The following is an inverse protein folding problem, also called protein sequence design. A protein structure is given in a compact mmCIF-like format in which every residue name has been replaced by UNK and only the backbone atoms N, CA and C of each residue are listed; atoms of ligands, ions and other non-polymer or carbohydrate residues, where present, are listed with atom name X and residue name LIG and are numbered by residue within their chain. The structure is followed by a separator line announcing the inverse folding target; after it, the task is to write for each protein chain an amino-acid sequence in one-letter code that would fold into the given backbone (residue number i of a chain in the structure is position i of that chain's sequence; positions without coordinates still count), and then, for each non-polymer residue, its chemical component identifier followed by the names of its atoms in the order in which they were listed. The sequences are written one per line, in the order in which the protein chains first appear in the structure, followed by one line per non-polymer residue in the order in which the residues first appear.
data_IF_370873442572
#
_entry.id   IF_370873442572
#
_cell.length_a   1.000
_cell.length_b   1.000
_cell.length_c   1.000
_cell.angle_alpha   90.00
_cell.angle_beta   90.00
_cell.angle_gamma   90.00
#
_symmetry.space_group_name_H-M   'P 1'
#
loop_
_entity.id
_entity.type
_entity.pdbx_description
1 polymer ?
#
# COMPACT_ATOMS: atom_id res chain seq x y z
N UNK A 1 -9.00 -20.85 -14.57
CA UNK A 1 -8.62 -21.43 -13.49
C UNK A 1 -7.71 -20.62 -12.48
N UNK A 2 -7.43 -19.23 -12.17
CA UNK A 2 -6.12 -18.57 -11.67
C UNK A 2 -7.41 -17.71 -10.97
N UNK A 3 -8.18 -17.65 -10.64
CA UNK A 3 -9.58 -16.72 -9.96
C UNK A 3 -9.33 -16.67 -8.43
N UNK A 4 -8.38 -16.79 -8.02
CA UNK A 4 -8.72 -16.90 -6.40
C UNK A 4 -7.26 -15.67 -5.98
N UNK A 5 -6.58 -15.46 -6.90
CA UNK A 5 -5.27 -14.62 -6.28
C UNK A 5 -5.42 -13.19 -6.98
N UNK A 6 -6.04 -13.22 -7.87
CA UNK A 6 -6.45 -11.35 -8.55
C UNK A 6 -7.56 -11.49 -7.96
N UNK A 7 -8.71 -11.95 -7.23
CA UNK A 7 -9.83 -11.14 -5.86
C UNK A 7 -9.22 -10.52 -4.92
N UNK A 8 -8.25 -10.89 -4.04
CA UNK A 8 -7.64 -10.32 -3.11
C UNK A 8 -6.90 -8.95 -3.41
N UNK A 9 -6.14 -9.16 -4.78
CA UNK A 9 -5.75 -7.76 -4.74
C UNK A 9 -6.35 -6.87 -5.41
N UNK A 10 -7.29 -7.05 -6.09
CA UNK A 10 -8.54 -6.23 -6.54
C UNK A 10 -9.41 -5.58 -5.10
N UNK A 11 -9.64 -6.74 -4.18
CA UNK A 11 -10.38 -6.69 -3.01
C UNK A 11 -9.57 -5.27 -2.29
N UNK A 12 -8.52 -5.82 -2.13
CA UNK A 12 -7.44 -4.52 -1.38
C UNK A 12 -7.63 -3.18 -2.31
N UNK A 13 -7.28 -3.38 -3.89
CA UNK A 13 -7.57 -2.28 -4.22
C UNK A 13 -8.69 -1.46 -4.24
N UNK A 14 -9.95 -1.72 -4.38
CA UNK A 14 -11.42 -1.73 -3.97
C UNK A 14 -11.19 -0.65 -2.83
N UNK A 15 -11.03 -1.41 -1.95
CA UNK A 15 -10.68 -1.04 0.04
C UNK A 15 -9.97 0.53 0.21
N UNK A 16 -9.04 0.52 -1.22
CA UNK A 16 -8.05 1.94 -1.03
C UNK A 16 -9.24 2.70 -2.03
N UNK A 17 -10.13 2.36 -2.96
CA UNK A 17 -10.70 3.10 -3.85
C UNK A 17 -11.87 3.87 -3.12
N UNK A 18 -12.64 3.02 -1.95
CA UNK A 18 -13.60 3.32 -1.51
C UNK A 18 -13.22 3.92 0.13
N UNK A 19 -11.97 3.78 -0.18
CA UNK A 19 -11.18 5.20 1.57
C UNK A 19 -11.66 3.69 2.74
N UNK A 20 -11.76 2.42 2.50
CA UNK A 20 -11.70 1.70 3.40
C UNK A 20 -10.77 1.43 3.88
N UNK A 21 -10.01 2.18 5.13
CA UNK A 21 -8.75 1.69 5.42
C UNK A 21 -9.16 0.26 6.66
N UNK A 22 -10.45 -0.24 6.97
CA UNK A 22 -10.71 -1.10 7.94
C UNK A 22 -10.60 -1.99 7.61
N UNK A 23 -11.14 -2.27 6.25
CA UNK A 23 -11.06 -3.66 5.19
C UNK A 23 -9.30 -3.82 4.74
N UNK A 24 -9.08 -2.72 4.13
CA UNK A 24 -7.31 -2.81 4.36
C UNK A 24 -6.48 -3.49 5.32
N UNK A 25 -6.70 -2.83 6.39
CA UNK A 25 -6.19 -3.76 7.28
C UNK A 25 -6.69 -4.90 8.20
N UNK A 26 -7.83 -4.99 8.02
CA UNK A 26 -8.18 -6.84 8.15
C UNK A 26 -7.50 -7.40 6.75
N UNK A 27 -7.29 -7.06 5.91
CA UNK A 27 -6.73 -7.76 4.74
C UNK A 27 -5.67 -8.46 5.02
N UNK A 28 -4.78 -7.04 5.22
CA UNK A 28 -3.39 -6.82 5.56
C UNK A 28 -3.05 -7.71 7.07
N UNK A 29 -3.90 -7.66 7.66
CA UNK A 29 -3.26 -8.17 9.14
C UNK A 29 -3.87 -9.95 9.46
N UNK A 30 -5.24 -10.33 8.13
CA UNK A 30 -4.85 -11.64 7.92
C UNK A 30 -3.64 -12.34 7.87
N UNK A 31 -3.19 -12.65 9.05
CA UNK A 31 -1.41 -13.34 9.07
C UNK A 31 -1.95 -14.56 8.60
N UNK A 32 -2.56 -15.02 7.54
CA UNK A 32 -2.43 -16.62 7.01
C UNK A 32 -1.02 -16.75 6.27
N UNK A 33 -0.14 -17.79 6.98
CA UNK A 33 1.19 -17.91 6.88
C UNK A 33 1.20 -18.08 5.37
N UNK A 34 0.68 -18.45 4.25
CA UNK A 34 0.74 -19.11 2.59
C UNK A 34 0.76 -17.34 2.34
N UNK A 35 0.37 -16.23 2.71
CA UNK A 35 -0.09 -15.53 1.89
C UNK A 35 1.08 -13.97 2.22
N UNK A 36 2.15 -14.05 1.47
CA UNK A 36 2.75 -12.85 1.20
C UNK A 36 2.37 -11.69 0.76
N UNK A 37 1.24 -10.64 1.63
CA UNK A 37 0.05 -10.02 1.42
C UNK A 37 1.04 -8.83 1.09
N UNK A 38 1.97 -8.58 1.80
CA UNK A 38 2.79 -7.29 1.28
C UNK A 38 3.62 -7.69 0.11
N UNK A 39 4.26 -8.82 -0.61
CA UNK A 39 4.51 -8.88 -2.24
C UNK A 39 3.49 -8.70 -3.08
N UNK A 40 2.08 -9.10 -2.33
CA UNK A 40 0.92 -8.89 -3.50
C UNK A 40 0.61 -7.35 -3.32
N UNK A 41 0.69 -6.51 -2.27
CA UNK A 41 0.84 -5.28 -2.26
C UNK A 41 1.75 -4.33 -3.14
N UNK A 42 2.80 -4.66 -3.49
CA UNK A 42 4.04 -4.73 -3.96
C UNK A 42 3.90 -5.39 -5.74
N UNK A 43 3.17 -6.05 -5.67
CA UNK A 43 2.81 -6.35 -6.93
C UNK A 43 2.08 -5.34 -7.80
N UNK A 44 2.49 -4.84 -9.16
CA UNK A 44 1.54 -4.04 -10.13
C UNK A 44 -0.04 -4.05 -10.24
N UNK A 45 -0.60 -3.49 -9.69
CA UNK A 45 -2.40 -3.84 -9.89
C UNK A 45 -3.00 -2.87 -10.27
N UNK A 46 -2.72 -1.92 -11.00
CA UNK A 46 -2.87 -0.75 -11.89
C UNK A 46 -2.15 -0.59 -12.85
N UNK A 47 -2.84 0.59 -13.94
CA UNK A 47 -1.94 1.44 -14.63
C UNK A 47 -0.79 2.07 -14.27
N UNK A 48 -1.39 2.48 -12.81
CA UNK A 48 -0.57 3.63 -12.29
C UNK A 48 0.72 3.36 -11.26
N UNK A 49 0.61 1.49 -11.16
CA UNK A 49 1.21 0.88 -10.71
C UNK A 49 0.89 -0.44 -9.53
N UNK A 50 1.37 -0.30 -7.82
CA UNK A 50 1.54 -0.81 -6.91
C UNK A 50 0.11 -0.19 -6.64
N UNK A 51 -0.85 -0.85 -5.39
CA UNK A 51 -1.64 -0.43 -4.77
C UNK A 51 -1.33 1.04 -3.64
N UNK A 52 -0.01 1.10 -3.21
CA UNK A 52 0.82 2.23 -2.53
C UNK A 52 0.63 3.37 -3.66
N UNK A 53 0.50 3.14 -5.05
CA UNK A 53 1.02 4.45 -5.83
C UNK A 53 -0.60 4.89 -6.08
N UNK A 54 -1.81 4.08 -5.93
CA UNK A 54 -3.08 4.80 -5.84
C UNK A 54 -3.68 5.00 -4.52
N UNK A 55 -2.85 5.06 -3.66
CA UNK A 55 -3.33 5.13 -2.28
C UNK A 55 -2.79 6.92 -2.23
N UNK A 56 -1.62 7.24 -3.01
CA UNK A 56 -0.64 8.32 -2.97
C UNK A 56 -1.76 9.00 -3.69
N UNK A 57 -2.02 8.91 -4.92
CA UNK A 57 -2.73 9.31 -6.00
C UNK A 57 -4.58 9.46 -5.68
N UNK A 58 -4.78 9.20 -4.70
CA UNK A 58 -6.04 9.48 -3.56
C UNK A 58 -5.86 10.67 -2.83
N UNK A 59 -4.63 10.46 -2.65
CA UNK A 59 -4.57 11.81 -1.22
C UNK A 59 -5.02 10.73 -0.13
N UNK A 60 -4.99 9.53 0.21
CA UNK A 60 -5.06 8.98 1.56
C UNK A 60 -4.03 8.80 2.46
N UNK A 61 -3.76 9.96 3.11
CA UNK A 61 -2.51 9.70 3.85
C UNK A 61 -2.92 8.36 5.08
N UNK A 62 -4.25 7.57 5.54
CA UNK A 62 -4.31 6.43 6.06
C UNK A 62 -4.04 5.72 5.86
N UNK A 63 -4.67 5.17 4.44
CA UNK A 63 -4.56 3.95 3.34
C UNK A 63 -2.64 3.88 3.22
N UNK A 64 -2.15 5.02 2.61
CA UNK A 64 -0.44 4.81 3.01
C UNK A 64 -0.04 4.23 4.13
N UNK A 65 -0.34 5.27 5.40
CA UNK A 65 0.26 4.98 6.58
C UNK A 65 -0.33 3.51 6.55
N UNK A 66 -1.62 2.69 6.75
CA UNK A 66 -1.83 1.30 6.36
C UNK A 66 -0.69 0.37 6.18
N UNK A 67 -0.79 0.83 4.80
CA UNK A 67 0.26 0.06 3.73
C UNK A 67 1.42 -0.20 4.50
N UNK A 68 2.48 1.14 4.61
CA UNK A 68 3.46 0.75 5.33
C UNK A 68 3.78 0.30 6.79
N UNK A 69 2.69 0.70 7.44
CA UNK A 69 2.49 -0.38 8.73
C UNK A 69 2.58 -1.88 8.45
N UNK A 70 2.04 -2.13 7.58
CA UNK A 70 2.12 -3.84 7.10
C UNK A 70 3.05 -4.15 5.96
N UNK A 71 4.02 -3.56 6.11
CA UNK A 71 5.90 -3.71 5.46
C UNK A 71 5.13 -3.57 4.37
N UNK A 72 4.61 -2.86 3.42
CA UNK A 72 4.38 -2.25 2.08
C UNK A 72 5.75 -1.99 1.60
N UNK A 73 6.49 -2.23 0.45
CA UNK A 73 7.79 -1.17 0.30
C UNK A 73 7.64 -0.30 -0.98
N UNK A 74 7.94 1.13 -0.51
CA UNK A 74 7.53 2.60 -0.69
C UNK A 74 8.48 2.52 -2.18
N UNK A 75 9.78 1.91 -2.42
CA UNK A 75 10.53 1.90 -3.28
C UNK A 75 9.80 1.17 -4.55
N UNK A 76 8.88 0.23 -4.86
CA UNK A 76 8.38 0.05 -6.03
C UNK A 76 8.25 1.38 -6.99
N UNK A 77 8.66 0.80 -8.09
CA UNK A 77 8.60 2.08 -8.93
C UNK A 77 7.18 1.11 -9.78
N UNK A 78 6.66 2.45 -10.30
CA UNK A 78 5.27 1.76 -11.63
C UNK A 78 6.01 1.77 -13.07
N UNK A 79 4.89 1.45 -14.47
CA UNK A 79 5.40 1.25 -14.83
C UNK A 79 6.21 2.65 -15.85
N UNK A 80 6.18 4.08 -15.41
CA UNK A 80 6.20 5.09 -15.46
C UNK A 80 7.77 5.22 -14.94
N UNK A 81 8.94 4.49 -14.34
CA UNK A 81 9.61 3.99 -13.43
C UNK A 81 9.65 5.44 -12.15
N UNK A 82 7.90 5.60 -11.86
CA UNK A 82 8.05 6.67 -10.77
C UNK A 82 7.84 5.90 -9.89
N UNK A 83 8.61 6.01 -8.34
CA UNK A 83 8.07 6.14 -6.68
C UNK A 83 6.87 6.57 -6.41
N UNK A 84 5.71 5.92 -5.95
CA UNK A 84 4.61 6.23 -4.78
C UNK A 84 4.75 7.78 -4.17
N UNK A 85 6.18 7.89 -3.69
CA UNK A 85 6.48 8.88 -2.98
C UNK A 85 6.34 10.16 -3.93
N UNK A 86 7.18 10.00 -5.31
CA UNK A 86 7.37 10.69 -6.23
C UNK A 86 5.72 11.21 -6.51
N UNK A 87 4.65 10.42 -6.55
CA UNK A 87 3.18 11.11 -6.89
C UNK A 87 2.76 11.26 -5.93
N UNK A 88 2.79 12.15 -5.05
CA UNK A 88 2.49 12.52 -4.07
C UNK A 88 2.42 14.14 -4.58
N UNK A 89 1.16 14.33 -3.95
CA UNK A 89 0.70 15.20 -4.44
C UNK A 89 0.45 16.64 -3.16
N UNK A 90 -0.11 15.74 -1.70
CA UNK A 90 -0.27 16.94 -0.90
C UNK A 90 0.62 16.32 0.33
N UNK A 91 1.67 17.47 1.34
CA UNK A 91 2.38 17.36 1.98
C UNK A 91 1.92 16.44 3.30
N UNK A 92 0.53 16.20 3.25
CA UNK A 92 -0.21 14.71 4.69
C UNK A 92 0.29 13.51 4.05
N UNK A 93 0.05 13.56 2.94
CA UNK A 93 0.90 12.18 2.21
C UNK A 93 1.83 11.93 2.46
N UNK A 94 2.88 13.04 2.07
CA UNK A 94 4.31 12.75 2.67
C UNK A 94 4.64 12.53 3.35
N UNK A 95 4.00 13.32 4.75
CA UNK A 95 3.70 13.21 6.41
C UNK A 95 3.60 11.84 6.30
N UNK A 96 2.80 10.85 5.93
CA UNK A 96 2.26 9.51 6.64
C UNK A 96 3.98 8.82 6.13
N UNK A 97 4.77 9.01 4.80
CA UNK A 97 5.90 8.49 4.45
C UNK A 97 6.87 8.49 5.43
N UNK A 98 7.02 10.12 5.81
CA UNK A 98 8.20 10.58 6.93
C UNK A 98 8.04 9.57 7.97
N UNK A 99 6.86 9.87 8.59
CA UNK A 99 6.66 9.51 9.96
C UNK A 99 6.70 7.73 9.82
N UNK A 100 6.08 7.13 9.32
CA UNK A 100 6.68 5.99 8.85
C UNK A 100 7.85 5.11 9.14
N UNK A 101 8.84 5.64 8.18
CA UNK A 101 10.33 6.00 8.12
C UNK A 101 11.06 6.21 9.64
N UNK A 102 10.63 7.28 9.91
CA UNK A 102 10.99 7.53 11.52
C UNK A 102 10.57 6.30 12.39
N UNK A 103 9.58 6.37 12.40
CA UNK A 103 8.73 4.85 13.25
C UNK A 103 9.82 3.52 13.26
N UNK A 104 10.44 3.56 12.25
CA UNK A 104 11.09 2.19 11.94
C UNK A 104 12.26 2.09 12.57
N UNK A 105 12.68 3.74 12.94
CA UNK A 105 14.05 3.60 13.22
C UNK A 105 14.18 3.83 14.81
N UNK A 106 13.10 4.26 14.77
CA UNK A 106 13.09 4.84 16.92
C UNK A 106 12.23 3.42 17.64
N UNK A 107 11.67 2.55 16.43
CA UNK A 107 11.29 1.02 17.54
C UNK A 107 12.82 0.35 17.29
N UNK A 108 13.70 0.52 17.24
CA UNK A 108 15.03 -0.84 17.26
C UNK A 108 15.56 -0.74 18.48
N UNK A 109 14.72 -1.37 19.74
CA UNK A 109 14.79 -2.25 21.32
C UNK A 109 15.09 -3.54 20.98
#
# INVERSE_FOLDING_TARGET
MTDAKEDVTQMLLKSVEEGRVDILCSILKDSSPSLNLAEKANAICCEDGTVLHRAVQLDSADAVSALLTNGVNPCVQNNQNKTPFMLCKSDSVKGAFIREALQAITFSE
#
